data_IF_064353346420
#
_entry.id   IF_064353346420
#
_cell.length_a   1.000
_cell.length_b   1.000
_cell.length_c   1.000
_cell.angle_alpha   90.00
_cell.angle_beta   90.00
_cell.angle_gamma   90.00
#
_symmetry.space_group_name_H-M   'P 1'
#
loop_
_entity.id
_entity.type
_entity.pdbx_description
1 polymer ?
#
# COMPACT_ATOMS: atom_id res chain seq x y z
N UNK A 1 8.24 15.34 6.98
CA UNK A 1 9.08 15.68 6.73
C UNK A 1 9.06 16.68 5.62
N UNK A 2 8.57 16.33 4.39
CA UNK A 2 8.12 16.70 2.85
C UNK A 2 7.36 17.93 3.58
N UNK A 3 5.89 17.17 3.67
CA UNK A 3 5.05 18.58 3.90
C UNK A 3 5.16 19.49 5.10
N UNK A 4 6.01 19.52 5.69
CA UNK A 4 6.90 20.32 6.46
C UNK A 4 7.64 21.52 6.08
N UNK A 5 8.05 21.74 4.33
CA UNK A 5 8.72 21.80 3.70
C UNK A 5 10.13 21.81 3.95
N UNK A 6 10.74 20.96 4.59
CA UNK A 6 12.01 20.34 5.37
C UNK A 6 12.43 19.37 4.27
N UNK A 7 13.35 19.19 3.77
CA UNK A 7 14.50 18.09 2.56
C UNK A 7 15.23 16.85 3.87
N UNK A 8 14.20 15.77 3.59
CA UNK A 8 14.58 14.64 3.70
C UNK A 8 16.25 14.08 3.79
N UNK A 9 16.55 14.64 2.58
CA UNK A 9 17.71 14.19 1.70
C UNK A 9 18.95 15.32 2.76
N UNK A 10 18.42 16.24 3.27
CA UNK A 10 19.66 16.90 3.99
C UNK A 10 19.08 17.50 5.65
N UNK A 11 18.71 15.91 6.34
CA UNK A 11 18.04 16.08 7.77
C UNK A 11 18.53 16.57 8.75
N UNK A 12 20.08 16.19 8.64
CA UNK A 12 20.72 17.11 9.61
C UNK A 12 21.96 16.52 9.99
N UNK A 13 22.72 16.14 11.00
CA UNK A 13 24.10 15.46 11.30
C UNK A 13 23.89 14.48 12.33
N UNK A 14 24.71 13.91 12.62
CA UNK A 14 24.70 12.91 13.53
C UNK A 14 26.04 12.30 13.31
N UNK A 15 26.98 12.86 14.80
CA UNK A 15 28.36 12.74 14.91
C UNK A 15 28.96 12.97 14.09
N UNK A 16 28.80 14.36 13.28
CA UNK A 16 28.93 14.75 12.11
C UNK A 16 29.21 14.32 10.40
N UNK A 17 28.36 13.42 10.95
CA UNK A 17 27.98 12.75 9.77
C UNK A 17 27.00 13.28 8.70
N UNK A 18 26.59 13.64 7.99
CA UNK A 18 25.29 14.30 7.21
C UNK A 18 24.08 12.63 7.13
N UNK A 19 22.98 13.64 7.77
CA UNK A 19 21.58 12.41 7.55
C UNK A 19 20.82 12.34 6.05
N UNK A 20 21.03 11.54 5.13
CA UNK A 20 20.29 11.33 4.30
C UNK A 20 19.06 10.17 4.76
N UNK A 21 17.51 11.01 5.13
CA UNK A 21 16.67 9.99 5.63
C UNK A 21 16.29 8.97 4.54
N UNK A 22 16.05 9.72 3.16
CA UNK A 22 16.25 8.71 1.94
C UNK A 22 17.19 7.59 1.46
N UNK A 23 18.30 8.35 1.73
CA UNK A 23 19.20 7.17 0.94
C UNK A 23 19.18 6.28 2.36
N UNK A 24 19.60 6.14 3.69
CA UNK A 24 19.40 5.67 4.90
C UNK A 24 18.45 4.91 5.42
N UNK A 25 17.23 5.01 4.83
CA UNK A 25 16.07 4.42 5.21
C UNK A 25 15.57 3.64 3.84
N UNK A 26 16.31 3.75 2.73
CA UNK A 26 15.79 3.21 1.81
C UNK A 26 16.77 2.45 0.86
N UNK A 27 17.68 3.13 -0.23
CA UNK A 27 18.09 2.86 -1.46
C UNK A 27 19.62 2.14 -0.95
N UNK A 28 20.56 2.76 -0.28
CA UNK A 28 21.52 2.63 0.57
C UNK A 28 21.49 1.93 2.03
N UNK A 29 20.04 1.72 2.46
CA UNK A 29 19.90 0.78 3.98
C UNK A 29 20.83 0.09 4.27
N UNK A 30 21.26 0.34 5.82
CA UNK A 30 22.39 -0.69 6.15
C UNK A 30 21.65 -1.53 7.17
N UNK A 31 20.78 -1.95 7.69
CA UNK A 31 19.87 -2.61 8.05
C UNK A 31 20.25 -4.31 7.46
N UNK A 32 20.88 -5.09 8.48
CA UNK A 32 21.34 -6.53 8.30
C UNK A 32 20.62 -6.98 6.81
N UNK A 33 19.84 -6.83 6.53
CA UNK A 33 18.82 -7.67 5.51
C UNK A 33 18.06 -6.73 4.56
N UNK A 34 18.60 -5.66 4.93
CA UNK A 34 18.40 -4.10 3.63
C UNK A 34 17.28 -3.91 4.77
N UNK A 35 16.10 -3.03 3.49
CA UNK A 35 15.07 -2.45 3.66
C UNK A 35 14.46 -4.20 4.04
N UNK A 36 14.16 -5.08 3.63
CA UNK A 36 13.90 -6.47 3.74
C UNK A 36 13.56 -6.75 5.07
N UNK A 37 14.04 -6.23 6.20
CA UNK A 37 14.50 -6.17 7.85
C UNK A 37 12.83 -6.48 8.01
N UNK A 38 11.84 -5.90 7.96
CA UNK A 38 10.96 -5.50 8.14
C UNK A 38 9.70 -5.94 7.17
N UNK A 39 10.01 -7.07 6.63
CA UNK A 39 9.78 -7.81 5.76
C UNK A 39 8.73 -6.98 4.17
N UNK A 40 7.67 -7.18 3.64
CA UNK A 40 7.12 -6.47 3.02
C UNK A 40 7.17 -4.79 3.27
N UNK A 41 6.96 -4.44 4.53
CA UNK A 41 6.67 -3.30 4.70
C UNK A 41 7.77 -2.22 4.50
N UNK A 42 9.19 -2.68 4.61
CA UNK A 42 10.49 -2.32 4.66
C UNK A 42 10.32 -2.03 3.11
N UNK A 43 10.10 -2.75 2.08
CA UNK A 43 9.97 -2.91 0.63
C UNK A 43 8.74 -1.81 0.09
N UNK A 44 7.71 -2.13 0.40
CA UNK A 44 6.59 -0.79 0.28
C UNK A 44 7.12 0.88 0.66
N UNK A 45 8.01 0.79 2.25
CA UNK A 45 7.66 2.23 2.59
C UNK A 45 8.99 2.92 2.05
N UNK A 46 9.66 1.72 1.59
CA UNK A 46 11.19 2.46 0.83
C UNK A 46 11.23 3.19 -0.10
N UNK A 47 9.68 2.55 -1.02
CA UNK A 47 9.55 2.61 -2.26
C UNK A 47 9.04 4.35 -2.30
N UNK A 48 7.82 3.95 -1.73
CA UNK A 48 6.98 5.14 -0.95
C UNK A 48 7.80 6.30 -1.24
N UNK A 49 9.07 6.21 -0.19
CA UNK A 49 9.67 7.62 0.49
C UNK A 49 10.34 7.92 -0.65
N UNK A 50 11.12 7.51 -1.91
CA UNK A 50 11.91 7.51 -3.04
C UNK A 50 10.98 8.53 -3.83
N UNK A 51 9.59 8.10 -3.92
CA UNK A 51 8.74 8.63 -5.46
C UNK A 51 7.92 10.11 -4.54
N UNK A 52 7.41 9.86 -3.69
CA UNK A 52 7.40 11.29 -2.51
C UNK A 52 7.33 12.37 -3.06
N UNK A 53 8.82 12.38 -3.56
CA UNK A 53 9.78 13.64 -3.82
C UNK A 53 10.23 13.80 -4.90
N UNK A 54 10.42 12.08 -5.91
CA UNK A 54 10.98 11.76 -6.83
C UNK A 54 11.85 12.01 -6.78
N UNK A 55 12.78 11.77 -5.57
CA UNK A 55 14.55 11.50 -5.18
C UNK A 55 15.07 10.90 -6.05
N UNK A 56 16.50 11.43 -6.57
CA UNK A 56 16.75 10.94 -7.20
C UNK A 56 18.08 9.66 -6.58
N UNK A 57 18.17 8.19 -7.13
CA UNK A 57 18.92 7.27 -6.89
C UNK A 57 19.89 7.08 -7.57
N UNK A 58 20.96 7.01 -6.71
CA UNK A 58 22.33 7.21 -7.40
C UNK A 58 22.36 5.60 -8.34
N UNK A 59 23.32 5.66 -9.42
CA UNK A 59 23.58 4.35 -10.33
C UNK A 59 24.26 3.52 -9.43
N UNK A 60 24.82 3.45 -8.69
CA UNK A 60 25.36 2.70 -7.94
C UNK A 60 25.18 2.68 -6.16
N UNK A 61 23.60 2.70 -6.64
CA UNK A 61 22.94 2.71 -4.84
C UNK A 61 22.58 1.45 -5.02
N UNK A 62 22.90 0.89 -3.80
CA UNK A 62 23.06 -0.83 -2.69
C UNK A 62 21.58 -1.41 -3.39
N UNK A 63 20.38 -0.90 -3.45
CA UNK A 63 19.05 -0.99 -3.59
C UNK A 63 18.57 -0.08 -4.22
N UNK A 64 18.29 -0.12 -5.52
CA UNK A 64 17.89 0.51 -6.89
C UNK A 64 16.06 0.06 -7.14
N UNK A 65 15.67 1.49 -7.10
CA UNK A 65 14.00 1.08 -7.39
C UNK A 65 13.79 0.05 -7.84
N UNK A 66 14.34 -0.74 -9.20
CA UNK A 66 14.04 -1.88 -9.55
C UNK A 66 13.74 -3.06 -8.74
N UNK A 67 14.96 -3.12 -7.58
CA UNK A 67 15.20 -4.04 -6.57
C UNK A 67 13.60 -4.00 -5.90
N UNK A 68 13.43 -3.22 -5.05
CA UNK A 68 11.69 -2.67 -4.35
C UNK A 68 10.65 -3.77 -4.91
N UNK A 69 10.88 -2.90 -6.62
CA UNK A 69 9.63 -3.39 -6.75
C UNK A 69 9.42 -5.10 -7.30
N UNK A 70 10.74 -5.35 -7.57
CA UNK A 70 10.96 -7.16 -7.96
C UNK A 70 10.50 -7.19 -6.48
N UNK A 71 11.18 -6.93 -5.08
CA UNK A 71 10.96 -7.67 -4.18
C UNK A 71 9.39 -7.34 -3.79
N UNK A 72 8.47 -6.61 -3.64
CA UNK A 72 7.29 -6.26 -3.47
C UNK A 72 6.27 -7.60 -4.59
N UNK A 73 6.62 -7.41 -5.71
CA UNK A 73 6.05 -8.50 -6.81
C UNK A 73 6.18 -9.74 -6.40
N UNK A 74 7.69 -10.07 -6.12
CA UNK A 74 7.74 -11.43 -5.48
C UNK A 74 7.38 -11.61 -4.38
N UNK A 75 6.37 -11.39 -3.46
CA UNK A 75 6.08 -11.45 -2.31
C UNK A 75 4.05 -11.69 -2.59
N UNK A 76 4.05 -11.51 -3.86
CA UNK A 76 2.53 -11.66 -4.17
C UNK A 76 1.89 -13.11 -3.91
N UNK A 77 0.90 -13.30 -3.98
CA UNK A 77 0.07 -14.18 -3.19
C UNK A 77 -0.44 -14.71 -4.97
N UNK A 78 0.03 -15.88 -5.44
CA UNK A 78 -0.18 -16.22 -6.55
C UNK A 78 -0.62 -18.35 -7.12
N UNK A 79 -1.30 -17.65 -7.92
CA UNK A 79 -2.26 -19.37 -8.15
C UNK A 79 -0.94 -20.31 -7.51
N UNK A 80 -1.85 -21.37 -7.08
CA UNK A 80 -1.36 -22.47 -6.48
C UNK A 80 -0.68 -22.11 -4.76
N UNK A 81 -1.20 -21.02 -4.23
CA UNK A 81 -1.66 -20.96 -2.64
C UNK A 81 -2.97 -21.29 -2.54
N UNK A 82 -3.57 -21.71 -1.54
CA UNK A 82 -4.89 -22.06 -1.03
C UNK A 82 -5.93 -21.17 -1.39
N UNK A 83 -6.92 -21.58 -1.96
CA UNK A 83 -8.15 -20.72 -1.34
C UNK A 83 -8.11 -19.08 -2.33
N UNK A 84 -8.84 -18.38 -1.87
CA UNK A 84 -9.43 -16.96 -2.50
C UNK A 84 -7.93 -15.50 -1.98
N UNK A 85 -6.75 -16.44 -1.97
CA UNK A 85 -5.38 -15.23 -1.10
C UNK A 85 -4.95 -14.80 -2.92
N UNK A 86 -5.27 -15.29 -4.06
CA UNK A 86 -4.68 -14.80 -5.24
C UNK A 86 -4.63 -13.41 -5.56
N UNK A 87 -3.90 -12.99 -5.93
CA UNK A 87 -3.39 -11.51 -6.27
C UNK A 87 -3.13 -10.38 -5.39
N UNK A 88 -2.90 -10.68 -3.75
CA UNK A 88 -3.01 -9.82 -2.59
C UNK A 88 -1.56 -10.14 -2.04
N UNK A 89 -1.43 -9.80 -1.06
CA UNK A 89 -0.14 -9.52 -0.50
C UNK A 89 -0.59 -9.84 1.11
N UNK A 90 0.31 -10.36 1.62
CA UNK A 90 0.51 -10.90 3.41
C UNK A 90 1.54 -10.14 4.22
N UNK A 91 1.32 -9.96 5.39
CA UNK A 91 2.34 -8.81 6.50
C UNK A 91 3.48 -9.46 6.16
N UNK A 92 3.71 -10.52 6.40
CA UNK A 92 4.67 -11.22 6.59
C UNK A 92 5.70 -11.15 5.21
N UNK A 93 4.81 -10.77 4.41
CA UNK A 93 5.24 -10.94 2.94
C UNK A 93 4.94 -12.37 2.14
N UNK A 94 4.89 -13.44 3.00
CA UNK A 94 4.98 -14.70 2.86
C UNK A 94 3.74 -15.37 3.48
N UNK A 95 2.76 -16.50 3.33
CA UNK A 95 1.60 -17.25 3.71
C UNK A 95 0.21 -17.39 2.42
N UNK A 96 -0.62 -17.72 2.89
CA UNK A 96 -2.17 -18.33 2.60
C UNK A 96 -2.90 -17.25 2.31
N UNK A 97 -2.84 -16.41 3.22
CA UNK A 97 -4.18 -15.46 2.93
C UNK A 97 -3.54 -14.34 3.09
N UNK A 98 -3.97 -12.97 1.88
CA UNK A 98 -3.69 -11.88 1.78
C UNK A 98 -4.85 -10.97 2.98
N UNK A 99 -3.98 -9.97 3.38
CA UNK A 99 -4.41 -8.91 4.14
C UNK A 99 -5.20 -7.50 3.06
N UNK A 100 -5.78 -7.02 3.81
CA UNK A 100 -6.54 -6.13 2.85
C UNK A 100 -5.77 -5.26 3.04
N UNK A 101 -4.88 -4.10 4.10
CA UNK A 101 -3.78 -2.76 4.35
C UNK A 101 -2.72 -3.28 3.58
N UNK A 102 -2.45 -4.69 3.52
CA UNK A 102 -0.94 -5.16 3.09
C UNK A 102 -1.16 -4.74 1.79
N UNK A 103 -1.65 -5.42 0.65
CA UNK A 103 -2.38 -5.32 -0.57
C UNK A 103 -2.73 -3.84 -0.92
N UNK A 104 -3.37 -3.35 0.06
CA UNK A 104 -3.72 -1.96 -0.20
C UNK A 104 -2.26 -0.82 -0.54
N UNK A 105 -1.55 -0.87 0.27
CA UNK A 105 -0.21 -0.82 0.46
C UNK A 105 1.29 -1.19 -0.77
N UNK A 106 0.87 -1.88 -1.05
CA UNK A 106 1.64 -2.74 -1.89
C UNK A 106 1.15 -1.74 -3.40
N UNK A 107 -0.16 -2.05 -3.46
CA UNK A 107 -0.27 -1.45 -4.84
C UNK A 107 -0.09 0.30 -4.44
N UNK A 108 -0.92 0.87 -3.67
CA UNK A 108 0.17 2.41 -3.47
C UNK A 108 1.53 2.49 -3.74
N UNK A 109 2.48 1.60 -2.99
CA UNK A 109 3.62 1.74 -3.85
C UNK A 109 3.98 1.28 -4.86
N UNK A 110 3.54 0.15 -5.64
CA UNK A 110 3.56 0.29 -7.58
C UNK A 110 2.87 1.33 -7.97
N UNK A 111 1.79 2.34 -7.50
CA UNK A 111 1.06 3.11 -8.10
C UNK A 111 1.93 3.81 -9.46
N UNK A 112 3.03 4.77 -9.25
CA UNK A 112 3.95 5.14 -10.05
C UNK A 112 4.39 4.44 -11.27
N UNK A 113 4.04 3.07 -11.11
CA UNK A 113 4.54 2.13 -12.04
C UNK A 113 3.63 1.15 -12.73
N UNK A 114 2.15 1.67 -12.80
CA UNK A 114 0.63 1.21 -13.21
C UNK A 114 1.22 1.02 -14.63
N UNK A 115 1.05 2.27 -15.74
CA UNK A 115 1.59 2.39 -16.51
C UNK A 115 2.17 2.45 -17.36
N UNK A 116 3.45 1.74 -16.75
CA UNK A 116 4.80 1.53 -17.31
C UNK A 116 4.53 -0.13 -17.70
N UNK A 117 4.85 -0.43 -19.11
CA UNK A 117 5.12 -1.52 -19.91
C UNK A 117 6.42 -2.78 -19.54
N UNK A 118 7.21 -2.10 -18.54
CA UNK A 118 8.65 -3.05 -17.84
C UNK A 118 8.07 -4.62 -17.76
N UNK A 119 8.72 -5.44 -18.09
CA UNK A 119 8.39 -6.58 -17.85
C UNK A 119 8.94 -7.18 -16.79
N UNK A 120 8.57 -7.40 -15.59
CA UNK A 120 9.82 -7.91 -14.23
C UNK A 120 9.74 -9.60 -14.07
N UNK A 121 11.08 -9.96 -14.29
CA UNK A 121 10.73 -11.59 -14.01
C UNK A 121 11.50 -12.15 -12.90
N UNK A 122 11.14 -12.81 -12.23
CA UNK A 122 11.21 -13.14 -10.69
C UNK A 122 10.98 -14.79 -10.42
N UNK A 123 11.45 -15.35 -9.37
CA UNK A 123 11.00 -16.55 -8.69
C UNK A 123 9.99 -16.20 -7.76
N UNK A 124 8.62 -16.29 -7.87
CA UNK A 124 7.75 -15.68 -6.63
C UNK A 124 8.20 -16.43 -5.59
N UNK A 125 8.13 -16.20 -4.21
CA UNK A 125 8.51 -16.23 -3.20
C UNK A 125 7.56 -17.25 -2.26
N UNK A 126 5.87 -17.29 -3.22
CA UNK A 126 5.28 -18.14 -2.34
C UNK A 126 4.83 -19.58 -3.12
N UNK A 127 4.81 -19.52 -4.35
CA UNK A 127 4.41 -20.44 -5.07
C UNK A 127 6.14 -21.28 -6.11
N UNK A 128 6.84 -20.48 -5.58
CA UNK A 128 8.82 -21.43 -6.11
C UNK A 128 8.37 -21.01 -7.21
N UNK A 129 7.31 -20.61 -8.05
CA UNK A 129 7.51 -20.45 -10.04
C UNK A 129 8.02 -19.05 -10.23
N UNK A 130 8.67 -19.46 -11.59
CA UNK A 130 9.37 -17.97 -12.19
C UNK A 130 7.92 -17.32 -12.98
N UNK A 131 7.90 -16.11 -12.76
CA UNK A 131 6.49 -15.37 -13.18
C UNK A 131 7.50 -14.18 -14.00
N UNK A 132 6.73 -13.90 -15.46
CA UNK A 132 7.36 -12.43 -15.83
C UNK A 132 5.94 -11.73 -16.11
N UNK A 133 5.76 -10.64 -15.35
CA UNK A 133 4.57 -9.70 -15.62
C UNK A 133 4.80 -8.40 -15.48
N UNK A 134 3.85 -7.38 -15.78
CA UNK A 134 3.95 -5.83 -15.35
C UNK A 134 3.41 -5.54 -14.10
N UNK A 135 3.82 -4.40 -13.40
CA UNK A 135 3.39 -3.97 -12.58
C UNK A 135 1.71 -4.15 -12.82
N UNK A 136 1.61 -3.28 -13.55
CA UNK A 136 -0.49 -3.27 -14.17
C UNK A 136 -0.83 -5.19 -13.89
N UNK A 137 -0.24 -5.87 -14.40
CA UNK A 137 -0.66 -7.33 -14.11
C UNK A 137 -0.80 -7.60 -13.17
N UNK A 138 0.15 -7.48 -11.99
CA UNK A 138 0.04 -7.74 -10.85
C UNK A 138 -0.97 -7.04 -9.97
N UNK A 139 -1.22 -5.56 -10.12
CA UNK A 139 -2.14 -4.94 -9.49
C UNK A 139 -3.41 -4.67 -9.82
N UNK A 140 -3.76 -5.22 -11.27
CA UNK A 140 -5.02 -5.96 -11.68
C UNK A 140 -5.72 -6.80 -10.72
N UNK A 141 -4.68 -7.60 -10.68
CA UNK A 141 -5.25 -9.03 -10.19
C UNK A 141 -5.40 -8.53 -8.52
N UNK A 142 -4.58 -7.95 -7.53
CA UNK A 142 -4.55 -7.52 -6.34
C UNK A 142 -5.71 -6.26 -6.23
N UNK A 143 -6.45 -5.57 -7.59
CA UNK A 143 -7.30 -5.04 -7.05
C UNK A 143 -8.88 -5.55 -7.38
N UNK A 144 -8.74 -7.35 -8.10
CA UNK A 144 -10.05 -8.12 -8.28
C UNK A 144 -9.48 -8.92 -7.05
N UNK A 145 -8.89 -9.17 -6.33
CA UNK A 145 -8.47 -9.62 -4.99
C UNK A 145 -9.25 -8.48 -3.65
N UNK A 146 -8.99 -7.18 -4.10
CA UNK A 146 -9.51 -6.72 -2.88
C UNK A 146 -11.17 -6.30 -3.29
N UNK A 147 -11.51 -6.29 -4.60
CA UNK A 147 -12.85 -6.20 -4.77
C UNK A 147 -13.60 -7.41 -4.23
N UNK A 148 -13.19 -8.70 -4.44
CA UNK A 148 -13.90 -9.90 -3.85
C UNK A 148 -13.80 -9.99 -2.20
N UNK A 149 -12.95 -8.75 -1.40
CA UNK A 149 -12.99 -8.68 0.01
C UNK A 149 -14.02 -7.99 0.37
N UNK A 150 -14.54 -7.33 -0.66
CA UNK A 150 -15.68 -5.93 -0.23
C UNK A 150 -16.90 -6.77 0.31
N UNK A 151 -17.24 -6.25 2.35
CA UNK A 151 -18.43 -6.60 2.51
C UNK A 151 -19.81 -6.18 2.24
N UNK A 152 -21.02 -6.51 2.40
CA UNK A 152 -22.31 -5.82 2.61
C UNK A 152 -22.60 -4.30 2.84
N UNK A 153 -21.24 -3.88 3.72
CA UNK A 153 -21.76 -2.64 4.11
C UNK A 153 -20.87 -1.64 3.84
N UNK A 154 -20.41 -2.07 2.05
CA UNK A 154 -19.01 -1.09 1.76
C UNK A 154 -17.66 -0.44 2.53
N UNK A 155 -17.23 -2.01 2.85
CA UNK A 155 -15.73 -1.89 3.74
C UNK A 155 -15.33 -3.02 3.82
N UNK A 156 -14.39 -3.51 4.65
CA UNK A 156 -13.63 -4.56 4.46
C UNK A 156 -12.87 -4.99 6.19
N UNK A 157 -12.79 -6.14 6.57
CA UNK A 157 -12.87 -7.01 7.46
C UNK A 157 -11.40 -7.00 7.51
N UNK A 158 -10.55 -6.55 8.45
CA UNK A 158 -9.06 -7.10 8.90
C UNK A 158 -9.12 -7.70 10.23
N UNK A 159 -7.85 -8.82 10.19
CA UNK A 159 -7.91 -8.97 11.47
C UNK A 159 -9.18 -9.31 12.23
N UNK A 160 -10.15 -9.89 11.71
CA UNK A 160 -11.45 -10.05 12.50
C UNK A 160 -12.34 -9.40 12.69
N UNK A 161 -12.10 -7.99 11.96
CA UNK A 161 -12.70 -6.41 12.56
C UNK A 161 -12.86 -5.53 11.52
N UNK A 162 -14.10 -5.15 11.15
CA UNK A 162 -14.58 -4.59 10.59
C UNK A 162 -13.82 -2.92 11.10
N UNK A 163 -13.03 -2.62 9.97
CA UNK A 163 -12.38 -0.85 11.02
C UNK A 163 -11.80 0.11 9.27
N UNK A 164 -12.35 1.25 10.02
CA UNK A 164 -12.04 2.72 8.64
C UNK A 164 -10.77 2.37 8.51
N UNK A 165 -9.91 2.34 8.95
CA UNK A 165 -8.24 1.89 8.02
C UNK A 165 -7.89 1.29 7.17
N UNK A 166 -9.14 -0.26 7.08
CA UNK A 166 -8.81 -0.69 6.12
C UNK A 166 -9.83 -0.48 4.70
N UNK A 167 -10.53 0.56 4.90
CA UNK A 167 -11.34 1.53 3.62
C UNK A 167 -10.56 2.12 3.14
N UNK A 168 -9.79 3.10 3.94
CA UNK A 168 -8.83 4.23 3.70
C UNK A 168 -7.52 3.56 2.90
N UNK A 169 -6.79 2.51 3.42
CA UNK A 169 -5.99 1.78 2.15
C UNK A 169 -6.43 1.85 1.28
N UNK A 170 -7.64 1.55 0.92
CA UNK A 170 -7.97 0.81 -0.23
C UNK A 170 -8.36 1.97 -1.39
N UNK A 171 -9.19 3.17 0.05
CA UNK A 171 -9.44 4.03 -1.05
C UNK A 171 -8.15 4.84 -1.96
N UNK A 172 -7.25 5.38 -0.89
CA UNK A 172 -6.15 5.56 -1.42
C UNK A 172 -5.57 4.95 -2.45
N UNK A 173 -5.31 3.67 -2.40
CA UNK A 173 -4.86 2.87 -3.68
C UNK A 173 -5.28 2.65 -4.77
N UNK A 174 -7.04 2.87 -4.95
CA UNK A 174 -7.89 3.35 -6.02
C UNK A 174 -7.37 4.60 -6.45
N UNK A 175 -7.14 5.70 -5.80
CA UNK A 175 -6.99 6.63 -6.36
C UNK A 175 -5.72 7.23 -6.39
N UNK A 176 -4.59 6.63 -6.23
CA UNK A 176 -3.59 6.66 -6.73
C UNK A 176 -3.08 5.69 -7.87
N UNK A 177 -4.00 4.54 -8.43
CA UNK A 177 -4.00 3.77 -9.77
C UNK A 177 -4.61 4.27 -11.23
N UNK A 178 -5.71 5.47 -10.21
CA UNK A 178 -6.48 6.88 -11.37
C UNK A 178 -7.89 5.87 -10.96
N UNK A 179 -8.36 5.39 -10.67
CA UNK A 179 -9.44 4.76 -10.04
C UNK A 179 -10.49 5.45 -9.12
N UNK A 180 -11.87 5.80 -9.93
CA UNK A 180 -12.66 6.19 -9.03
C UNK A 180 -13.07 5.39 -7.68
N UNK A 181 -12.85 5.62 -6.26
CA UNK A 181 -13.64 4.43 -5.27
C UNK A 181 -14.94 4.83 -5.03
N UNK A 182 -15.84 5.40 -6.27
CA UNK A 182 -17.23 5.66 -5.71
C UNK A 182 -18.44 4.99 -6.89
N UNK A 183 -16.84 4.75 -7.95
CA UNK A 183 -17.54 4.50 -9.30
C UNK A 183 -17.37 2.86 -9.72
N UNK A 184 -15.95 2.47 -9.31
CA UNK A 184 -15.76 1.18 -9.99
C UNK A 184 -16.63 0.26 -9.29
N UNK A 185 -17.43 -0.75 -10.50
CA UNK A 185 -17.88 -1.96 -9.77
C UNK A 185 -17.78 -2.65 -8.49
N UNK A 186 -16.54 -3.13 -8.83
CA UNK A 186 -15.53 -4.17 -8.20
C UNK A 186 -15.90 -3.96 -6.76
N UNK A 187 -16.00 -2.21 -6.18
CA UNK A 187 -16.06 -1.69 -4.95
C UNK A 187 -17.28 -0.65 -4.46
N UNK A 188 -18.22 -1.83 -5.64
CA UNK A 188 -19.63 -1.23 -4.75
C UNK A 188 -20.52 -2.38 -4.28
N UNK A 189 -21.17 -2.34 -3.45
CA UNK A 189 -21.89 -3.56 -3.06
C UNK A 189 -23.54 -3.56 -4.30
N UNK A 190 -23.47 -4.84 -3.36
CA UNK A 190 -24.99 -5.72 -4.34
C UNK A 190 -25.91 -4.50 -4.36
N UNK A 191 -26.04 -4.37 -2.76
CA UNK A 191 -27.09 -2.71 -2.37
C UNK A 191 -26.99 -1.47 -2.90
N UNK A 192 -25.83 -1.03 -3.26
CA UNK A 192 -25.22 0.12 -4.19
C UNK A 192 -24.09 0.91 -3.27
N UNK A 193 -24.17 0.47 -2.11
CA UNK A 193 -22.90 1.20 -1.12
C UNK A 193 -21.65 1.29 -1.76
N UNK A 194 -21.27 2.86 -1.84
CA UNK A 194 -19.51 2.83 -1.90
C UNK A 194 -18.51 2.68 -0.57
N UNK A 195 -17.37 2.67 -1.13
CA UNK A 195 -15.76 2.60 0.17
C UNK A 195 -16.98 4.31 0.85
N UNK A 196 -17.02 5.14 0.25
CA UNK A 196 -17.54 6.39 1.20
C UNK A 196 -18.10 6.19 1.79
N UNK A 197 -19.64 5.40 1.61
CA UNK A 197 -20.95 4.79 2.54
C UNK A 197 -19.85 4.24 3.72
N UNK A 198 -19.28 3.45 3.46
CA UNK A 198 -18.73 2.05 4.43
C UNK A 198 -17.89 3.11 5.52
N UNK A 199 -17.25 3.98 5.07
CA UNK A 199 -15.77 5.03 5.93
C UNK A 199 -16.47 5.90 6.60
N UNK A 200 -17.91 6.27 6.25
CA UNK A 200 -19.20 7.37 6.95
C UNK A 200 -19.52 6.87 8.09
N UNK A 201 -19.85 5.27 8.29
CA UNK A 201 -20.24 4.77 9.48
C UNK A 201 -19.38 4.56 10.45
N UNK A 202 -18.22 4.81 10.52
CA UNK A 202 -17.28 5.75 11.53
C UNK A 202 -16.80 7.15 12.03
N UNK A 203 -17.73 7.55 11.07
CA UNK A 203 -17.42 9.42 11.91
C UNK A 203 -18.67 8.88 12.74
N UNK A 204 -17.55 10.22 13.69
CA UNK A 204 -18.51 10.61 14.86
C UNK A 204 -19.05 12.20 14.37
N UNK A 205 -19.94 12.25 15.64
CA UNK A 205 -20.41 13.64 15.67
C UNK A 205 -20.01 14.82 15.58
N UNK A 206 -18.73 14.99 16.03
CA UNK A 206 -17.48 15.89 15.92
C UNK A 206 -17.36 15.94 15.21
N UNK A 207 -17.19 15.09 13.95
CA UNK A 207 -16.26 14.85 12.57
C UNK A 207 -15.15 13.86 12.40
N UNK A 208 -14.68 13.33 13.56
CA UNK A 208 -13.70 12.76 13.79
C UNK A 208 -13.88 11.02 13.31
N UNK A 209 -12.96 10.12 13.73
CA UNK A 209 -13.47 8.76 13.38
C UNK A 209 -12.93 8.00 14.48
N UNK A 210 -14.15 6.82 14.77
CA UNK A 210 -13.43 5.94 15.30
C UNK A 210 -12.72 4.37 14.89
N UNK A 211 -12.15 3.65 15.03
CA UNK A 211 -11.45 2.64 14.70
C UNK A 211 -12.58 1.67 14.43
N UNK A 212 -13.32 1.53 15.42
CA UNK A 212 -14.25 0.65 15.33
C UNK A 212 -16.21 0.75 15.00
N UNK A 213 -16.82 0.83 14.69
CA UNK A 213 -18.59 1.06 14.45
C UNK A 213 -19.14 1.36 15.70
N UNK A 214 -19.44 2.10 16.58
CA UNK A 214 -19.71 2.83 17.84
C UNK A 214 -18.50 2.56 18.46
N UNK A 215 -17.49 2.73 18.14
CA UNK A 215 -16.05 3.07 19.11
C UNK A 215 -16.21 4.41 18.99
N UNK A 216 -15.28 4.95 20.25
CA UNK A 216 -14.82 6.11 20.24
C UNK A 216 -13.16 7.35 19.86
N UNK A 217 -13.47 8.49 19.90
CA UNK A 217 -12.28 8.85 18.96
C UNK A 217 -11.43 7.90 18.78
N UNK A 218 -10.30 7.90 17.78
CA UNK A 218 -8.99 7.62 17.46
C UNK A 218 -8.00 7.64 16.65
N UNK A 219 -6.77 8.13 17.13
CA UNK A 219 -5.93 8.68 16.18
C UNK A 219 -6.10 8.41 15.13
N UNK A 220 -5.29 6.89 14.93
CA UNK A 220 -5.21 6.32 13.76
C UNK A 220 -6.44 6.21 12.77
N UNK A 221 -7.13 6.21 13.16
CA UNK A 221 -8.57 6.22 12.55
C UNK A 221 -8.86 7.33 11.95
N UNK A 222 -8.72 8.42 12.56
CA UNK A 222 -8.40 9.89 11.66
C UNK A 222 -7.71 10.04 10.95
N UNK A 223 -6.44 10.33 11.24
CA UNK A 223 -5.11 10.49 10.77
C UNK A 223 -5.40 9.58 9.21
N UNK A 224 -5.77 7.97 9.24
CA UNK A 224 -5.93 7.47 7.98
C UNK A 224 -7.33 7.93 7.28
N UNK A 225 -8.59 8.12 7.87
CA UNK A 225 -9.58 8.38 7.48
C UNK A 225 -9.54 9.85 7.01
N UNK A 226 -8.53 11.01 7.22
CA UNK A 226 -8.31 12.02 6.52
C UNK A 226 -7.62 12.00 5.17
N UNK A 227 -6.51 11.37 5.46
CA UNK A 227 -5.37 10.72 4.25
C UNK A 227 -6.39 9.86 3.02
N UNK A 228 -7.18 8.66 3.60
CA UNK A 228 -7.96 8.59 2.14
C UNK A 228 -9.03 10.08 1.49
N UNK A 229 -9.63 10.68 2.65
CA UNK A 229 -10.34 11.85 1.97
C UNK A 229 -9.67 12.92 1.19
N UNK A 230 -8.27 12.92 1.92
CA UNK A 230 -7.75 13.82 1.04
C UNK A 230 -7.23 13.57 -0.34
N UNK A 231 -6.73 11.67 -0.35
CA UNK A 231 -6.66 11.51 -1.85
C UNK A 231 -7.92 11.93 -2.93
N UNK A 232 -8.99 11.53 -2.40
CA UNK A 232 -10.28 11.37 -3.01
C UNK A 232 -10.73 12.79 -3.38
N UNK A 233 -10.91 13.52 -2.58
CA UNK A 233 -10.81 14.49 -3.10
C UNK A 233 -9.67 15.54 -3.95
N UNK A 234 -8.21 15.10 -4.26
CA UNK A 234 -7.69 15.47 -5.06
C UNK A 234 -7.78 14.97 -6.47
N UNK A 235 -8.23 13.41 -6.05
CA UNK A 235 -8.59 12.80 -7.98
C UNK A 235 -9.99 13.14 -8.26
N UNK A 236 -10.62 13.70 -7.46
CA UNK A 236 -11.89 14.87 -8.13
C UNK A 236 -11.40 15.80 -8.94
#
# INVERSE_FOLDING_TARGET
IAALGRDPTAFGNYNGQPINLIADGSYNCVLRDGPGTQGLNGWIWGLISMDTGMYPVPDDAKYPRATFITEILKMQLTDGVQGNAYGGWVLGGYGTTSDVDMTAMAIQALAPYYNDDTVYTYTNGNSKTEVSKTVRQCVDEALDRLGSLLNEAGGFTSWNTDNVESIAQVMVALCAVGIDPAKDARFITRDGKTLLDGMLRFRLSDGGFCHVVNGGWNSMANDQATYALVAYWRFE
#
